data_IF_949247474023
#
_entry.id   IF_949247474023
#
_cell.length_a   1.000
_cell.length_b   1.000
_cell.length_c   1.000
_cell.angle_alpha   90.00
_cell.angle_beta   90.00
_cell.angle_gamma   90.00
#
_symmetry.space_group_name_H-M   'P 1'
#
loop_
_entity.id
_entity.type
_entity.pdbx_description
1 polymer ?
#
# COMPACT_ATOMS: atom_id res chain seq x y z
N UNK A 1 -43.12 -42.04 -26.64
CA UNK A 1 -42.90 -40.81 -26.03
C UNK A 1 -41.24 -40.33 -25.89
N UNK A 2 -41.25 -39.60 -27.11
CA UNK A 2 -39.91 -38.80 -26.82
C UNK A 2 -39.63 -37.77 -26.25
N UNK A 3 -38.32 -38.06 -25.57
CA UNK A 3 -38.39 -36.67 -24.58
C UNK A 3 -37.52 -34.95 -24.93
N UNK A 4 -37.92 -34.04 -24.74
CA UNK A 4 -37.54 -33.12 -25.64
C UNK A 4 -36.65 -32.44 -24.02
N UNK A 5 -35.26 -32.42 -24.51
CA UNK A 5 -34.01 -31.60 -23.39
C UNK A 5 -34.52 -30.28 -23.63
N UNK A 6 -34.43 -29.23 -22.01
CA UNK A 6 -34.27 -27.96 -22.51
C UNK A 6 -32.81 -27.54 -23.01
N UNK A 7 -32.48 -27.15 -24.04
CA UNK A 7 -31.53 -26.30 -23.86
C UNK A 7 -31.24 -25.13 -22.75
N UNK A 8 -30.25 -25.08 -22.27
CA UNK A 8 -29.92 -24.03 -21.07
C UNK A 8 -28.95 -23.02 -22.39
N UNK A 9 -29.66 -21.84 -22.19
CA UNK A 9 -28.63 -21.01 -22.74
C UNK A 9 -27.73 -20.17 -21.76
N UNK A 10 -26.68 -20.38 -21.89
CA UNK A 10 -25.16 -19.27 -20.62
C UNK A 10 -24.97 -17.96 -21.34
N UNK A 11 -25.70 -17.20 -20.66
CA UNK A 11 -25.24 -15.82 -21.10
C UNK A 11 -24.20 -15.57 -20.62
N UNK A 12 -22.94 -15.66 -20.97
CA UNK A 12 -21.79 -15.18 -20.47
C UNK A 12 -21.96 -13.46 -20.26
N UNK A 13 -22.25 -12.85 -19.08
CA UNK A 13 -21.76 -11.79 -18.70
C UNK A 13 -20.52 -11.06 -18.97
N UNK A 14 -20.16 -9.98 -19.15
CA UNK A 14 -19.40 -9.14 -19.69
C UNK A 14 -18.59 -8.91 -17.94
N UNK A 15 -16.98 -9.66 -17.94
CA UNK A 15 -16.58 -9.37 -16.91
C UNK A 15 -16.48 -7.54 -16.69
N UNK A 16 -16.87 -6.67 -16.41
CA UNK A 16 -17.15 -5.25 -16.48
C UNK A 16 -14.87 -4.93 -15.47
N UNK A 17 -14.32 -4.67 -16.08
CA UNK A 17 -13.12 -4.27 -15.84
C UNK A 17 -13.42 -2.88 -14.79
N UNK A 18 -13.60 -2.69 -13.64
CA UNK A 18 -13.38 -1.56 -12.91
C UNK A 18 -13.11 0.05 -13.51
N UNK A 19 -13.48 1.22 -13.69
CA UNK A 19 -13.07 1.99 -14.02
C UNK A 19 -11.73 2.85 -13.69
N UNK A 20 -11.05 1.56 -12.91
CA UNK A 20 -9.65 1.83 -12.07
C UNK A 20 -8.55 1.17 -11.93
N UNK A 21 -8.85 -0.33 -12.48
CA UNK A 21 -8.19 -1.39 -12.74
C UNK A 21 -6.84 -1.04 -13.72
N UNK A 22 -5.63 -0.95 -12.86
CA UNK A 22 -4.63 -1.12 -13.58
C UNK A 22 -4.82 -1.95 -15.43
N UNK A 23 -4.82 -1.71 -16.47
CA UNK A 23 -4.60 -2.66 -17.71
C UNK A 23 -3.13 -2.44 -17.92
N UNK A 24 -2.63 -3.66 -18.45
CA UNK A 24 -1.54 -4.02 -18.99
C UNK A 24 -1.56 -4.41 -20.44
N UNK A 25 -0.20 -3.79 -21.23
CA UNK A 25 -0.11 -4.45 -22.63
C UNK A 25 1.19 -4.95 -22.31
N UNK A 26 1.38 -6.00 -22.97
CA UNK A 26 2.80 -6.14 -23.34
C UNK A 26 3.09 -7.09 -21.82
N UNK A 27 4.55 -6.97 -21.76
CA UNK A 27 5.00 -7.77 -20.24
C UNK A 27 6.41 -7.70 -20.49
N UNK A 28 7.09 -6.91 -19.31
CA UNK A 28 8.39 -6.22 -19.02
C UNK A 28 8.90 -7.51 -19.12
N UNK A 29 9.04 -8.25 -17.94
CA UNK A 29 10.05 -9.37 -17.81
C UNK A 29 10.21 -10.47 -19.30
N UNK A 30 9.03 -10.43 -19.75
CA UNK A 30 9.18 -11.56 -21.06
C UNK A 30 9.69 -10.84 -22.11
N UNK A 31 9.85 -9.45 -22.27
CA UNK A 31 10.33 -8.77 -22.92
C UNK A 31 11.95 -8.65 -22.70
N UNK A 32 12.44 -8.41 -21.59
CA UNK A 32 13.64 -8.65 -21.34
C UNK A 32 14.34 -9.98 -21.12
N UNK A 33 13.44 -10.86 -20.81
CA UNK A 33 14.50 -12.40 -20.74
C UNK A 33 14.19 -12.77 -22.72
N UNK A 34 13.37 -12.41 -23.43
CA UNK A 34 13.13 -12.93 -25.35
C UNK A 34 13.93 -12.15 -25.89
N UNK A 35 14.05 -10.43 -25.71
CA UNK A 35 14.53 -9.28 -26.47
C UNK A 35 13.49 -9.23 -27.47
N UNK A 36 12.19 -9.63 -27.22
CA UNK A 36 11.05 -9.61 -28.38
C UNK A 36 10.28 -8.37 -27.47
N UNK A 37 10.46 -6.85 -28.57
CA UNK A 37 10.04 -5.60 -28.34
C UNK A 37 9.02 -5.36 -29.41
N UNK A 38 8.79 -6.41 -29.89
CA UNK A 38 7.12 -5.91 -30.73
C UNK A 38 6.04 -5.23 -30.01
N UNK A 39 5.29 -4.73 -31.08
CA UNK A 39 4.12 -4.13 -30.59
C UNK A 39 2.52 -4.75 -30.41
N UNK A 40 2.26 -4.53 -29.22
CA UNK A 40 0.68 -5.56 -28.73
C UNK A 40 -0.30 -4.16 -28.83
N UNK A 41 0.03 -3.41 -29.24
CA UNK A 41 -1.16 -2.25 -29.29
C UNK A 41 -1.33 -0.92 -30.07
N UNK A 42 -1.78 -1.20 -30.60
CA UNK A 42 -1.77 0.34 -31.46
C UNK A 42 -1.92 1.43 -30.82
N UNK A 43 -1.63 2.86 -31.04
CA UNK A 43 -1.46 3.86 -30.45
C UNK A 43 -2.33 5.07 -30.74
N UNK A 44 -2.56 4.82 -32.16
CA UNK A 44 -3.04 6.39 -33.36
C UNK A 44 -4.41 5.82 -32.83
N UNK A 45 -4.83 4.25 -32.96
CA UNK A 45 -6.47 4.17 -33.09
C UNK A 45 -6.49 3.78 -31.10
N UNK A 46 -6.26 3.84 -30.38
CA UNK A 46 -6.09 3.72 -28.69
C UNK A 46 -7.28 4.38 -28.49
N UNK A 47 -8.83 3.93 -28.21
CA UNK A 47 -9.61 4.86 -27.35
C UNK A 47 -9.44 4.50 -25.70
N UNK A 48 -9.05 6.01 -25.48
CA UNK A 48 -8.81 5.92 -24.05
C UNK A 48 -9.37 7.36 -23.10
N UNK A 49 -10.44 7.78 -23.75
CA UNK A 49 -11.07 8.41 -22.56
C UNK A 49 -10.74 8.43 -21.29
N UNK A 50 -10.06 9.66 -20.61
CA UNK A 50 -9.62 9.95 -19.45
C UNK A 50 -9.05 9.16 -18.57
N UNK A 51 -7.82 8.51 -19.71
CA UNK A 51 -6.92 7.20 -19.92
C UNK A 51 -5.60 7.92 -18.98
N UNK A 52 -4.94 7.72 -17.88
CA UNK A 52 -3.50 8.18 -16.98
C UNK A 52 -2.65 6.94 -17.10
N UNK A 53 -1.51 6.80 -17.91
CA UNK A 53 -0.18 5.62 -17.92
C UNK A 53 0.50 6.21 -18.59
N UNK A 54 1.40 5.16 -18.51
CA UNK A 54 3.13 5.08 -19.44
C UNK A 54 3.21 4.29 -20.22
N UNK A 55 4.47 4.45 -20.77
CA UNK A 55 4.85 2.68 -21.98
C UNK A 55 6.16 3.06 -22.35
N UNK A 56 6.12 1.92 -23.39
CA UNK A 56 7.58 1.89 -24.87
C UNK A 56 6.57 1.89 -25.86
N UNK A 57 7.38 2.45 -26.78
CA UNK A 57 7.02 1.79 -27.97
C UNK A 57 7.63 0.74 -28.66
N UNK A 58 6.78 0.24 -29.81
CA UNK A 58 7.42 -0.90 -30.13
C UNK A 58 8.52 -0.73 -31.01
N UNK A 59 9.74 -1.74 -30.66
CA UNK A 59 10.83 -1.68 -31.42
C UNK A 59 12.19 -0.79 -29.95
N UNK A 60 11.25 -0.13 -28.75
CA UNK A 60 12.45 0.41 -27.60
C UNK A 60 12.40 1.86 -28.73
N UNK A 61 11.55 2.25 -29.46
CA UNK A 61 12.22 3.54 -30.19
C UNK A 61 11.64 5.06 -29.77
N UNK A 62 10.90 5.26 -28.32
CA UNK A 62 10.67 6.11 -27.56
C UNK A 62 9.64 5.57 -26.57
N UNK A 63 9.34 6.57 -26.00
CA UNK A 63 8.41 6.83 -24.69
C UNK A 63 7.18 7.36 -24.55
N UNK A 64 6.02 7.00 -24.10
CA UNK A 64 4.61 7.02 -24.08
C UNK A 64 4.03 7.46 -22.72
N UNK A 65 3.37 8.44 -22.78
CA UNK A 65 2.57 8.94 -21.52
C UNK A 65 1.33 9.25 -22.37
N UNK A 66 0.34 8.94 -21.45
CA UNK A 66 -1.27 9.01 -21.35
C UNK A 66 -1.91 9.84 -20.33
N UNK A 67 -1.92 10.87 -21.07
CA UNK A 67 -2.00 12.51 -19.84
C UNK A 67 -3.93 12.73 -20.21
N UNK A 68 -5.07 12.48 -19.42
CA UNK A 68 -6.04 12.38 -19.80
C UNK A 68 -6.73 12.08 -21.06
N UNK A 69 -6.61 10.87 -21.25
CA UNK A 69 -6.90 10.47 -22.50
C UNK A 69 -5.72 10.79 -23.61
N UNK A 70 -4.79 11.86 -23.54
CA UNK A 70 -3.98 12.14 -24.69
C UNK A 70 -3.25 11.17 -24.49
N UNK A 71 -3.05 10.45 -25.91
CA UNK A 71 -1.54 9.50 -25.94
C UNK A 71 -0.92 10.14 -26.64
N UNK A 72 0.73 10.61 -25.99
CA UNK A 72 1.61 11.15 -26.72
C UNK A 72 2.92 10.53 -26.61
N UNK A 73 4.08 10.27 -27.68
CA UNK A 73 5.14 10.24 -27.75
C UNK A 73 6.33 10.69 -28.06
N UNK A 74 7.46 10.65 -26.74
CA UNK A 74 8.50 11.21 -27.31
C UNK A 74 9.67 9.96 -27.70
N UNK A 75 10.01 10.16 -28.97
CA UNK A 75 11.06 9.51 -30.06
C UNK A 75 12.20 9.46 -29.79
N UNK A 76 12.78 8.43 -29.90
CA UNK A 76 14.27 8.06 -29.44
C UNK A 76 15.02 8.89 -30.36
N UNK A 77 14.75 9.20 -31.68
CA UNK A 77 15.17 9.83 -32.88
C UNK A 77 15.26 11.46 -33.01
N UNK A 78 14.37 11.84 -31.67
CA UNK A 78 14.18 13.52 -31.21
C UNK A 78 14.89 13.48 -30.13
N UNK A 79 16.82 13.88 -30.06
CA UNK A 79 16.74 14.04 -28.92
C UNK A 79 16.37 15.27 -28.22
N UNK A 80 15.36 16.06 -28.39
CA UNK A 80 15.36 17.08 -27.74
C UNK A 80 13.84 16.64 -27.20
N UNK A 81 13.34 15.21 -26.56
CA UNK A 81 12.41 14.53 -26.52
C UNK A 81 10.96 15.09 -26.35
N UNK A 82 10.81 15.74 -27.63
CA UNK A 82 9.45 16.39 -27.72
C UNK A 82 7.85 15.10 -28.05
N UNK A 83 7.30 15.75 -26.86
CA UNK A 83 5.92 15.18 -27.22
C UNK A 83 5.17 15.41 -28.46
N UNK A 84 4.87 14.17 -29.17
CA UNK A 84 4.19 14.14 -29.94
C UNK A 84 2.96 13.53 -30.27
N UNK A 85 1.68 13.63 -30.57
CA UNK A 85 0.59 12.30 -31.24
C UNK A 85 1.22 11.57 -31.99
N UNK A 86 0.83 10.49 -31.65
CA UNK A 86 1.06 8.74 -32.83
C UNK A 86 1.18 8.99 -33.70
N UNK A 87 2.13 8.67 -34.41
CA UNK A 87 2.02 8.27 -35.76
C UNK A 87 1.36 6.79 -36.68
N UNK A 88 0.62 7.19 -37.31
CA UNK A 88 -0.07 6.25 -38.24
C UNK A 88 0.78 4.77 -38.11
N UNK A 89 0.03 3.51 -37.68
CA UNK A 89 0.76 2.53 -37.00
C UNK A 89 1.75 2.25 -35.70
N UNK A 90 1.78 3.64 -35.20
CA UNK A 90 2.67 3.07 -34.12
C UNK A 90 2.10 2.39 -33.10
N UNK A 91 3.04 1.59 -32.88
CA UNK A 91 2.42 0.85 -31.49
C UNK A 91 3.31 0.61 -30.27
N UNK A 92 2.49 0.40 -29.25
CA UNK A 92 3.55 0.14 -27.86
C UNK A 92 3.70 -1.38 -27.64
N UNK A 93 5.43 -1.43 -27.56
CA UNK A 93 5.68 -2.85 -27.03
C UNK A 93 4.77 -2.76 -25.92
N UNK A 94 5.30 -2.12 -24.81
CA UNK A 94 4.37 -2.22 -23.48
C UNK A 94 3.70 -1.17 -23.20
N UNK A 95 2.48 -0.90 -22.06
CA UNK A 95 1.50 0.03 -21.67
C UNK A 95 1.18 -0.39 -20.77
N UNK A 96 0.81 0.14 -19.63
CA UNK A 96 0.36 0.44 -18.40
C UNK A 96 -0.16 1.36 -18.24
N UNK A 97 -1.56 1.75 -18.14
CA UNK A 97 -2.47 2.56 -18.07
C UNK A 97 -3.94 2.15 -17.13
N UNK A 98 -4.65 3.77 -16.75
CA UNK A 98 -6.01 2.80 -15.95
C UNK A 98 -6.86 4.46 -16.53
N UNK A 99 -8.19 4.27 -16.25
CA UNK A 99 -8.96 5.57 -16.14
C UNK A 99 -9.03 6.10 -14.88
N UNK A 100 -9.11 7.57 -14.45
CA UNK A 100 -9.28 8.37 -13.71
C UNK A 100 -10.28 9.61 -13.77
N UNK A 101 -10.79 9.10 -13.15
CA UNK A 101 -12.51 10.27 -13.20
C UNK A 101 -11.76 11.91 -12.47
N UNK A 102 -11.68 11.23 -11.20
CA UNK A 102 -11.07 12.47 -10.54
C UNK A 102 -10.11 12.08 -9.61
N UNK A 103 -9.42 13.41 -8.95
CA UNK A 103 -8.01 13.38 -8.55
C UNK A 103 -8.14 13.80 -7.06
N UNK A 104 -7.99 13.02 -5.94
CA UNK A 104 -7.75 13.40 -4.74
C UNK A 104 -6.05 13.89 -4.47
N UNK A 105 -5.93 15.34 -3.64
CA UNK A 105 -4.72 15.65 -3.86
C UNK A 105 -4.20 15.45 -2.32
N UNK A 106 -2.85 15.10 -2.08
CA UNK A 106 -2.16 14.79 -0.45
C UNK A 106 -0.85 15.37 -1.22
N UNK A 107 -0.30 16.26 0.01
CA UNK A 107 1.04 16.89 0.16
C UNK A 107 1.91 16.28 0.43
N UNK A 108 3.10 15.81 -0.47
CA UNK A 108 4.12 15.30 0.86
C UNK A 108 4.57 15.88 1.68
N UNK A 109 4.41 15.08 2.75
CA UNK A 109 4.88 15.70 4.25
C UNK A 109 6.23 15.60 4.47
N UNK A 110 7.61 14.96 3.69
CA UNK A 110 8.50 15.09 3.44
C UNK A 110 9.38 14.53 2.40
N UNK A 111 10.35 15.02 2.60
CA UNK A 111 11.65 14.74 1.27
C UNK A 111 10.99 13.37 1.39
N UNK A 112 11.37 12.53 -0.47
CA UNK A 112 10.88 10.85 -0.47
C UNK A 112 11.35 10.53 -1.30
N UNK A 113 12.45 9.26 -1.26
CA UNK A 113 12.81 8.72 -2.45
C UNK A 113 11.82 7.47 -3.17
N UNK A 114 12.07 6.83 -4.15
CA UNK A 114 10.68 6.14 -5.24
C UNK A 114 10.25 5.11 -4.11
N UNK A 115 10.89 4.30 -2.87
CA UNK A 115 11.15 3.13 -2.15
C UNK A 115 9.65 3.45 -1.17
N UNK A 116 10.11 4.91 -0.36
CA UNK A 116 9.53 5.52 0.67
C UNK A 116 8.36 6.30 0.15
N UNK A 117 8.39 6.63 -1.23
CA UNK A 117 7.04 7.30 -1.73
C UNK A 117 5.78 5.77 -1.89
N UNK A 118 6.67 5.04 -2.38
CA UNK A 118 5.64 3.57 -2.66
C UNK A 118 5.05 3.39 -1.62
N UNK A 119 5.56 3.32 -0.30
CA UNK A 119 4.54 3.18 0.91
C UNK A 119 3.66 3.85 1.43
N UNK A 120 4.61 5.51 1.30
CA UNK A 120 3.40 6.75 1.22
C UNK A 120 1.95 6.51 0.71
N UNK A 121 2.23 6.13 -1.24
CA UNK A 121 1.09 5.68 -1.56
C UNK A 121 0.46 4.45 -1.27
N UNK A 122 0.80 3.60 -0.99
CA UNK A 122 -0.12 2.08 -0.03
C UNK A 122 -1.11 2.63 1.02
N UNK A 123 -0.41 3.58 1.86
CA UNK A 123 -0.73 4.19 3.36
C UNK A 123 -2.08 4.98 2.84
N UNK A 124 -1.66 5.80 1.42
CA UNK A 124 -2.79 6.96 1.26
C UNK A 124 -4.04 6.27 0.06
N UNK A 125 -3.69 5.36 -0.14
CA UNK A 125 -4.50 4.54 -1.34
C UNK A 125 -5.54 3.43 -0.82
N UNK A 126 -4.73 2.88 0.62
CA UNK A 126 -5.39 1.78 1.44
C UNK A 126 -6.62 2.88 2.44
N UNK A 127 -6.05 4.00 2.76
CA UNK A 127 -6.81 4.51 4.01
C UNK A 127 -7.98 5.17 3.29
N UNK A 128 -8.50 5.63 1.58
CA UNK A 128 -9.29 5.19 0.77
C UNK A 128 -9.73 4.45 -0.24
N UNK A 129 -9.30 3.49 0.16
CA UNK A 129 -10.58 1.78 -0.05
C UNK A 129 -9.89 1.59 -1.88
N UNK A 130 -9.07 2.41 -1.99
CA UNK A 130 -8.55 1.65 -3.51
C UNK A 130 -7.85 0.12 -3.16
N UNK A 131 -7.67 -0.17 -4.18
CA UNK A 131 -7.32 -1.52 -4.65
C UNK A 131 -5.76 -1.69 -4.80
N UNK A 132 -4.89 -1.68 -3.80
CA UNK A 132 -3.38 -1.94 -4.06
C UNK A 132 -3.17 -3.15 -4.48
N UNK A 133 -3.94 -4.52 -4.75
CA UNK A 133 -3.48 -5.51 -5.44
C UNK A 133 -3.45 -5.70 -7.04
N UNK A 134 -4.87 -4.54 -7.44
CA UNK A 134 -4.73 -4.27 -8.69
C UNK A 134 -4.38 -3.02 -9.62
N UNK A 135 -3.28 -2.25 -8.42
CA UNK A 135 -2.94 -1.02 -8.84
C UNK A 135 -3.52 -0.18 -9.72
N UNK A 136 -3.32 1.30 -9.67
CA UNK A 136 -4.16 2.45 -10.34
C UNK A 136 -2.61 3.23 -10.68
N UNK A 137 -3.19 4.37 -11.90
CA UNK A 137 -2.46 5.07 -12.50
C UNK A 137 -2.47 6.67 -10.96
N UNK A 138 -1.22 7.14 -10.79
CA UNK A 138 -0.86 8.11 -10.21
C UNK A 138 -0.24 9.23 -11.04
N UNK A 139 -0.46 10.29 -10.51
CA UNK A 139 0.41 11.73 -10.52
C UNK A 139 1.22 12.36 -9.34
N UNK A 140 1.94 13.14 -10.05
CA UNK A 140 2.85 13.90 -8.97
C UNK A 140 3.09 15.16 -9.51
N UNK A 141 2.83 15.96 -8.59
CA UNK A 141 2.93 17.61 -9.50
C UNK A 141 4.23 18.48 -8.40
N UNK A 142 5.40 18.71 -8.69
CA UNK A 142 5.85 20.06 -7.75
C UNK A 142 7.39 19.78 -8.47
N UNK A 143 8.35 20.40 -7.71
CA UNK A 143 10.03 20.17 -8.12
C UNK A 143 10.45 19.21 -7.68
N UNK A 144 11.58 18.96 -8.47
CA UNK A 144 11.88 17.10 -8.17
C UNK A 144 13.61 17.93 -8.02
N UNK A 145 14.13 17.47 -6.97
CA UNK A 145 15.30 17.68 -6.37
C UNK A 145 17.08 16.64 -7.26
N UNK A 146 16.42 16.03 -7.81
CA UNK A 146 16.94 15.32 -8.55
C UNK A 146 16.05 14.76 -9.40
N UNK A 147 16.04 14.20 -10.43
CA UNK A 147 15.69 13.87 -11.55
C UNK A 147 16.79 13.82 -12.74
N UNK A 148 16.37 12.47 -13.32
CA UNK A 148 17.44 11.72 -14.01
C UNK A 148 16.48 10.89 -14.93
N UNK A 149 16.29 11.30 -16.13
CA UNK A 149 15.26 10.58 -16.94
C UNK A 149 15.79 10.37 -18.39
N UNK A 150 14.95 9.04 -19.33
CA UNK A 150 15.62 9.18 -20.44
C UNK A 150 14.63 8.80 -21.31
N UNK A 151 14.85 8.92 -22.90
CA UNK A 151 14.08 7.97 -23.81
C UNK A 151 14.97 7.45 -25.29
N UNK A 152 14.42 5.81 -24.96
CA UNK A 152 15.03 4.81 -25.74
C UNK A 152 14.92 5.08 -27.26
N UNK A 153 16.07 5.00 -28.29
CA UNK A 153 16.16 4.71 -29.38
C UNK A 153 15.83 3.72 -30.27
N UNK A 154 15.51 2.67 -30.01
CA UNK A 154 15.73 1.38 -30.55
C UNK A 154 17.17 1.01 -31.75
N UNK A 155 18.36 1.80 -31.20
CA UNK A 155 19.69 1.26 -31.52
C UNK A 155 19.95 0.49 -30.45
N UNK A 156 21.19 -0.26 -30.89
CA UNK A 156 21.84 -1.27 -30.00
C UNK A 156 22.74 -0.16 -29.01
N UNK A 157 22.94 -0.76 -27.48
CA UNK A 157 23.37 -0.10 -26.39
C UNK A 157 24.82 -0.01 -26.93
N UNK A 158 25.29 1.15 -26.64
CA UNK A 158 26.88 1.62 -27.24
C UNK A 158 27.93 0.65 -25.42
N UNK A 159 28.37 0.41 -26.07
CA UNK A 159 29.67 -0.15 -25.22
C UNK A 159 30.02 0.95 -24.06
N UNK A 160 29.84 0.84 -22.76
CA UNK A 160 30.20 1.89 -21.72
C UNK A 160 28.49 2.48 -21.45
N UNK A 161 27.56 2.46 -22.26
CA UNK A 161 26.49 2.48 -21.55
C UNK A 161 25.93 1.64 -20.26
N UNK A 162 26.41 1.72 -19.11
CA UNK A 162 26.29 1.33 -17.69
C UNK A 162 25.74 2.43 -17.02
N UNK A 163 24.47 1.71 -16.97
CA UNK A 163 24.14 2.01 -15.64
C UNK A 163 24.12 2.98 -14.73
N UNK A 164 23.85 4.49 -15.15
CA UNK A 164 23.81 5.65 -13.98
C UNK A 164 22.48 5.70 -13.63
N UNK A 165 22.37 5.16 -12.11
CA UNK A 165 21.31 5.19 -11.18
C UNK A 165 21.58 3.90 -10.64
N UNK A 166 21.39 3.83 -9.58
CA UNK A 166 22.01 2.18 -8.77
C UNK A 166 20.75 1.95 -8.10
N UNK A 167 19.48 1.72 -8.85
CA UNK A 167 18.84 0.22 -8.57
C UNK A 167 18.42 -0.38 -9.73
N UNK A 168 18.80 -1.70 -9.97
CA UNK A 168 18.19 -2.81 -10.68
C UNK A 168 18.55 -3.25 -12.21
N UNK A 169 19.40 -4.01 -12.03
CA UNK A 169 19.76 -5.08 -13.44
C UNK A 169 18.28 -5.13 -14.00
N UNK A 170 17.51 -4.68 -14.84
CA UNK A 170 16.76 -4.66 -14.94
C UNK A 170 16.09 -3.70 -16.05
N UNK A 171 16.43 -2.62 -16.61
CA UNK A 171 16.23 -1.53 -17.15
C UNK A 171 16.21 -1.76 -18.94
N UNK A 172 15.30 -1.21 -19.32
CA UNK A 172 15.35 -1.31 -20.73
C UNK A 172 16.42 -1.26 -22.16
N UNK A 173 17.75 -0.15 -21.16
CA UNK A 173 18.83 -0.10 -21.48
C UNK A 173 19.32 -1.29 -21.87
N UNK A 174 19.36 -2.40 -21.43
CA UNK A 174 20.11 -3.44 -21.69
C UNK A 174 19.68 -3.70 -23.58
N UNK A 175 18.87 -3.48 -23.62
CA UNK A 175 18.11 -3.65 -25.28
C UNK A 175 18.16 -2.81 -26.09
N UNK A 176 18.46 -1.43 -25.75
CA UNK A 176 18.45 -0.06 -26.61
C UNK A 176 19.42 0.82 -26.23
N UNK A 177 19.90 1.83 -26.53
CA UNK A 177 20.49 2.75 -26.34
C UNK A 177 19.36 3.73 -26.14
N UNK A 178 20.15 5.22 -25.37
CA UNK A 178 18.50 5.93 -24.89
C UNK A 178 19.57 7.82 -25.28
N UNK A 179 18.83 8.67 -25.38
CA UNK A 179 18.94 9.78 -24.65
C UNK A 179 18.63 10.14 -23.60
N UNK A 180 19.76 10.18 -22.58
CA UNK A 180 19.43 10.75 -21.16
C UNK A 180 19.58 12.17 -20.64
N UNK A 181 19.18 12.48 -19.73
CA UNK A 181 18.83 13.95 -19.03
C UNK A 181 18.72 13.12 -17.92
N UNK A 182 19.62 14.77 -17.41
CA UNK A 182 19.65 15.08 -16.10
C UNK A 182 19.76 16.48 -15.96
N UNK A 183 18.24 16.54 -14.92
CA UNK A 183 18.03 17.86 -14.68
C UNK A 183 17.46 18.42 -13.39
N UNK A 184 18.24 17.83 -12.50
CA UNK A 184 18.13 18.66 -10.62
C UNK A 184 17.43 20.15 -10.75
N UNK A 185 16.28 19.76 -9.73
CA UNK A 185 15.27 20.53 -9.62
C UNK A 185 14.36 21.00 -10.71
N UNK A 186 14.17 20.38 -11.32
CA UNK A 186 13.17 20.51 -12.16
C UNK A 186 11.79 20.27 -12.51
N UNK A 187 11.20 21.40 -12.43
CA UNK A 187 9.47 21.68 -12.61
C UNK A 187 8.70 21.03 -13.17
N UNK A 188 7.40 20.12 -12.92
CA UNK A 188 6.71 19.58 -13.82
C UNK A 188 6.09 18.57 -13.52
N UNK A 189 5.66 17.65 -14.30
CA UNK A 189 4.63 16.31 -13.46
C UNK A 189 5.47 15.12 -13.50
N UNK A 190 5.09 13.97 -12.54
CA UNK A 190 5.28 13.01 -12.55
C UNK A 190 4.05 12.50 -12.91
N UNK A 191 3.40 11.36 -14.14
CA UNK A 191 2.70 10.69 -14.89
C UNK A 191 3.17 9.37 -14.56
N UNK A 192 2.55 8.30 -13.76
CA UNK A 192 2.63 7.10 -13.74
C UNK A 192 1.63 6.12 -13.15
N UNK A 193 1.90 4.81 -12.87
CA UNK A 193 1.53 3.91 -12.60
C UNK A 193 2.10 3.11 -11.05
N UNK A 194 1.40 2.85 -10.05
CA UNK A 194 1.69 2.18 -9.20
C UNK A 194 1.00 0.70 -9.40
N UNK A 195 1.27 -0.57 -9.22
CA UNK A 195 1.35 -1.75 -9.71
C UNK A 195 1.14 -2.39 -8.73
N UNK A 196 -0.01 -3.26 -8.49
CA UNK A 196 -0.07 -4.59 -7.42
C UNK A 196 1.15 -5.68 -7.91
N UNK A 197 0.92 -6.82 -6.91
CA UNK A 197 2.26 -7.38 -7.09
C UNK A 197 1.80 -8.51 -8.09
N UNK A 198 0.29 -8.28 -8.36
CA UNK A 198 0.56 -9.22 -9.87
C UNK A 198 1.12 -8.69 -11.14
N UNK A 199 1.11 -7.56 -11.09
CA UNK A 199 1.70 -6.59 -12.18
C UNK A 199 2.59 -5.75 -11.65
N UNK A 200 3.71 -6.45 -10.67
CA UNK A 200 5.14 -6.44 -11.10
C UNK A 200 5.93 -6.96 -12.26
N UNK A 201 6.77 -6.75 -12.52
CA UNK A 201 7.58 -7.05 -13.62
C UNK A 201 6.59 -6.81 -15.03
N UNK A 202 4.95 -6.68 -14.69
CA UNK A 202 4.64 -6.89 -16.15
C UNK A 202 4.46 -5.10 -16.58
N UNK A 203 3.89 -4.41 -15.87
CA UNK A 203 3.29 -3.42 -15.79
C UNK A 203 5.15 -2.09 -15.47
N UNK A 204 5.66 -3.01 -14.56
CA UNK A 204 6.23 -1.97 -13.65
C UNK A 204 7.72 -2.78 -14.00
N UNK A 205 9.07 -2.49 -13.47
CA UNK A 205 10.34 -3.28 -13.36
C UNK A 205 10.08 -3.87 -12.14
N UNK A 206 10.98 -5.08 -12.43
CA UNK A 206 10.79 -6.24 -11.64
C UNK A 206 11.64 -5.78 -10.15
N UNK A 207 10.69 -6.02 -8.83
CA UNK A 207 11.20 -5.12 -7.90
C UNK A 207 11.02 -4.27 -7.84
N UNK A 208 9.84 -3.24 -8.56
CA UNK A 208 9.88 -1.99 -8.51
C UNK A 208 8.03 -2.17 -8.85
N UNK A 209 7.65 -0.79 -7.85
CA UNK A 209 5.93 -1.22 -8.07
C UNK A 209 5.41 0.18 -8.54
N UNK A 210 6.02 1.48 -8.68
CA UNK A 210 6.54 2.26 -9.59
C UNK A 210 7.05 2.10 -11.48
N UNK A 211 5.98 2.89 -12.04
CA UNK A 211 6.42 3.02 -13.42
C UNK A 211 6.28 4.64 -13.74
N UNK A 212 7.20 5.67 -13.56
CA UNK A 212 7.05 6.89 -13.70
C UNK A 212 7.78 7.56 -15.25
N UNK A 213 6.73 8.30 -15.66
CA UNK A 213 7.62 9.45 -16.88
C UNK A 213 7.48 10.66 -16.15
N UNK A 214 8.12 11.25 -16.82
CA UNK A 214 8.60 13.04 -16.21
C UNK A 214 7.68 13.53 -17.49
N UNK A 215 7.30 14.72 -17.19
CA UNK A 215 6.37 15.46 -17.89
C UNK A 215 6.95 17.25 -17.64
N UNK A 216 7.43 17.82 -18.20
CA UNK A 216 8.11 19.38 -18.34
C UNK A 216 7.03 19.95 -18.03
N UNK A 217 7.40 20.99 -17.02
CA UNK A 217 6.45 22.53 -17.12
C UNK A 217 5.65 23.09 -17.96
N UNK A 218 6.14 22.79 -19.32
CA UNK A 218 5.62 23.27 -20.33
C UNK A 218 4.40 22.03 -20.94
N UNK A 219 4.76 21.30 -20.58
CA UNK A 219 4.05 20.41 -21.15
C UNK A 219 4.61 19.33 -22.93
N UNK A 220 5.92 20.09 -23.02
CA UNK A 220 6.41 19.72 -24.15
C UNK A 220 7.76 18.38 -24.24
N UNK A 221 7.96 18.04 -23.04
CA UNK A 221 8.77 17.46 -23.02
C UNK A 221 8.51 15.75 -22.25
N UNK A 222 8.71 14.57 -22.54
CA UNK A 222 8.68 13.39 -21.50
C UNK A 222 9.74 12.19 -21.69
N UNK A 223 9.93 11.48 -20.55
CA UNK A 223 10.58 10.48 -20.93
C UNK A 223 10.82 9.27 -19.57
N UNK A 224 10.90 7.69 -19.74
CA UNK A 224 10.72 7.13 -18.35
C UNK A 224 11.94 7.91 -17.49
N UNK A 225 11.92 7.82 -16.07
CA UNK A 225 12.18 8.39 -14.74
C UNK A 225 13.62 6.99 -14.31
N UNK A 226 14.41 7.80 -14.49
CA UNK A 226 15.66 6.41 -14.04
C UNK A 226 16.10 7.25 -12.22
N UNK A 227 16.14 8.00 -12.05
CA UNK A 227 16.23 8.57 -10.83
C UNK A 227 15.70 9.41 -10.34
N UNK A 228 14.93 9.91 -9.09
CA UNK A 228 14.19 11.13 -8.60
C UNK A 228 14.25 10.64 -7.63
N UNK A 229 14.04 12.14 -6.57
CA UNK A 229 13.79 12.23 -5.46
C UNK A 229 12.70 13.55 -5.69
N UNK A 230 11.45 13.40 -4.28
CA UNK A 230 10.25 14.40 -4.18
C UNK A 230 10.52 14.71 -3.23
N UNK A 231 10.52 16.57 -2.79
CA UNK A 231 10.34 17.53 -2.12
C UNK A 231 9.39 17.23 -1.02
N UNK A 232 9.20 17.56 0.17
CA UNK A 232 8.31 18.13 0.69
C UNK A 232 7.00 19.20 0.52
N UNK A 233 5.63 18.71 0.44
CA UNK A 233 5.06 19.79 -0.43
C UNK A 233 4.92 19.33 -1.92
N UNK A 234 5.77 18.16 -2.88
CA UNK A 234 5.03 17.73 -4.43
C UNK A 234 3.77 17.21 -3.56
N UNK A 235 3.00 17.65 -4.29
CA UNK A 235 1.22 16.94 -4.28
C UNK A 235 1.18 15.86 -4.92
N UNK A 236 0.84 14.52 -4.19
CA UNK A 236 0.16 13.50 -4.98
C UNK A 236 -1.03 13.34 -5.23
N UNK A 237 -1.04 12.77 -6.36
CA UNK A 237 -2.31 12.40 -6.86
C UNK A 237 -3.16 11.27 -6.86
N UNK A 238 -3.93 11.09 -6.05
CA UNK A 238 -4.56 9.34 -6.25
C UNK A 238 -6.17 9.59 -7.10
N UNK A 239 -6.46 8.43 -7.47
CA UNK A 239 -7.52 8.90 -7.95
C UNK A 239 -9.00 8.60 -7.10
N UNK A 240 -9.63 9.32 -6.95
CA UNK A 240 -11.06 8.98 -6.18
C UNK A 240 -11.30 7.82 -6.92
N UNK A 241 -11.85 7.16 -6.04
CA UNK A 241 -13.01 5.73 -5.89
C UNK A 241 -13.82 6.23 -6.73
N UNK A 242 -14.29 5.32 -7.71
CA UNK A 242 -15.56 5.90 -8.54
C UNK A 242 -16.80 5.80 -8.10
N UNK A 243 -17.80 6.78 -8.07
CA UNK A 243 -19.09 6.70 -7.45
C UNK A 243 -19.87 5.54 -8.04
N UNK A 244 -19.80 4.71 -7.07
CA UNK A 244 -20.63 3.31 -7.64
C UNK A 244 -20.15 2.41 -6.77
N UNK A 245 -18.82 2.36 -6.01
CA UNK A 245 -18.34 1.25 -5.23
C UNK A 245 -19.08 1.19 -3.74
N UNK A 246 -19.25 2.41 -3.15
CA UNK A 246 -19.68 2.71 -1.76
C UNK A 246 -20.73 1.59 -1.22
N UNK A 247 -21.13 0.54 -2.20
CA UNK A 247 -22.38 -0.25 -1.93
C UNK A 247 -22.19 -2.02 -2.38
N UNK A 248 -20.91 -2.29 -2.14
CA UNK A 248 -20.39 -3.09 -2.25
C UNK A 248 -19.20 -4.31 -2.15
N UNK A 249 -19.32 -3.79 -0.57
CA UNK A 249 -18.48 -4.50 0.58
C UNK A 249 -18.84 -4.98 1.59
N UNK A 250 -19.77 -6.18 1.61
CA UNK A 250 -19.64 -7.43 2.74
C UNK A 250 -19.66 -8.62 1.67
N UNK A 251 -18.04 -9.14 1.45
CA UNK A 251 -18.13 -10.00 1.69
C UNK A 251 -16.74 -10.69 2.78
N UNK A 252 -16.48 -11.30 3.70
CA UNK A 252 -15.30 -10.97 4.39
C UNK A 252 -14.05 -11.35 3.42
N UNK A 253 -12.97 -10.89 3.71
CA UNK A 253 -11.96 -10.62 3.11
C UNK A 253 -11.33 -12.30 3.81
N UNK A 254 -10.84 -12.98 2.68
CA UNK A 254 -10.61 -14.25 3.41
C UNK A 254 -9.41 -13.71 4.11
N UNK A 255 -8.94 -13.96 4.97
CA UNK A 255 -7.68 -13.62 5.91
C UNK A 255 -6.13 -14.28 5.25
N UNK A 256 -5.46 -13.70 4.68
CA UNK A 256 -4.19 -14.17 4.30
C UNK A 256 -3.23 -13.55 4.66
N UNK A 257 -2.26 -14.23 5.42
CA UNK A 257 -1.61 -13.31 6.30
C UNK A 257 -0.52 -12.57 5.39
N UNK A 258 -0.24 -11.64 5.85
CA UNK A 258 0.92 -10.76 5.35
C UNK A 258 1.98 -11.57 5.83
N UNK A 259 2.92 -12.10 5.68
CA UNK A 259 4.53 -12.35 6.23
C UNK A 259 5.33 -11.88 7.23
N UNK A 260 4.37 -12.32 8.57
CA UNK A 260 4.95 -11.61 9.47
C UNK A 260 4.42 -10.76 10.09
N UNK A 261 3.33 -10.30 10.22
CA UNK A 261 2.47 -9.07 10.85
C UNK A 261 3.49 -8.34 11.74
N UNK A 262 4.18 -8.94 12.77
CA UNK A 262 4.64 -8.70 13.87
C UNK A 262 6.09 -7.99 13.12
N UNK A 263 7.37 -8.19 12.47
CA UNK A 263 7.72 -7.63 11.47
C UNK A 263 7.99 -6.09 10.93
N UNK A 264 6.47 -6.16 10.23
CA UNK A 264 5.58 -4.78 9.89
C UNK A 264 5.35 -3.84 11.15
N UNK A 265 5.70 -4.35 12.11
CA UNK A 265 5.02 -3.47 13.39
C UNK A 265 6.48 -2.95 13.90
N UNK A 266 7.32 -3.73 13.78
CA UNK A 266 8.72 -3.28 14.63
C UNK A 266 9.33 -2.33 13.10
N UNK A 267 8.87 -2.75 12.51
CA UNK A 267 9.72 -1.94 10.96
C UNK A 267 9.01 -0.59 10.99
N UNK A 268 7.92 -0.34 11.47
CA UNK A 268 7.18 0.72 11.32
C UNK A 268 7.73 1.94 12.71
N UNK A 269 7.65 1.27 13.38
CA UNK A 269 8.35 1.56 15.50
C UNK A 269 9.43 2.29 15.33
N UNK A 270 10.52 1.37 14.37
CA UNK A 270 11.47 1.77 13.85
C UNK A 270 11.76 3.10 13.18
N UNK A 271 11.07 2.82 12.13
CA UNK A 271 11.17 3.97 10.92
C UNK A 271 10.96 5.13 11.76
N UNK A 272 9.56 5.30 13.17
CA UNK A 272 9.71 6.64 13.96
C UNK A 272 10.73 7.10 14.44
N UNK A 273 11.43 6.11 15.05
CA UNK A 273 12.52 6.04 16.07
C UNK A 273 13.83 6.89 15.46
N UNK A 274 13.27 6.14 14.41
CA UNK A 274 15.21 6.77 13.32
C UNK A 274 14.69 8.04 12.96
N UNK A 275 13.27 8.55 12.36
CA UNK A 275 12.84 10.38 12.19
C UNK A 275 13.06 11.05 13.40
N UNK A 276 12.38 10.96 14.13
CA UNK A 276 12.57 11.60 15.66
C UNK A 276 13.98 11.91 15.87
N UNK A 277 14.46 13.14 16.03
CA UNK A 277 16.03 14.02 16.00
C UNK A 277 16.51 13.76 18.03
N UNK A 278 15.04 13.86 18.45
CA UNK A 278 14.77 14.07 19.74
C UNK A 278 14.64 12.50 20.81
N UNK A 279 14.85 11.49 19.76
CA UNK A 279 14.45 10.11 20.18
C UNK A 279 15.73 10.29 21.66
N UNK A 280 15.28 9.79 22.49
CA UNK A 280 16.11 9.12 23.81
C UNK A 280 16.38 8.00 23.31
N UNK A 281 17.71 7.05 22.56
CA UNK A 281 18.09 5.91 22.26
C UNK A 281 18.40 5.32 23.15
N UNK A 282 18.75 5.68 24.56
CA UNK A 282 19.21 5.21 25.32
C UNK A 282 18.07 4.46 26.37
N UNK A 283 16.54 4.90 25.89
CA UNK A 283 15.15 4.02 26.94
C UNK A 283 14.86 3.48 25.53
N UNK A 284 15.30 2.97 24.39
CA UNK A 284 14.66 2.27 23.49
C UNK A 284 15.07 1.41 23.62
N UNK A 285 13.72 0.03 24.06
CA UNK A 285 13.57 -1.36 23.80
C UNK A 285 12.70 -2.17 22.49
N UNK A 286 13.58 -2.03 21.61
CA UNK A 286 12.55 -3.00 20.72
C UNK A 286 12.36 -4.65 21.00
N UNK A 287 12.89 -4.82 21.71
CA UNK A 287 13.50 -6.43 22.05
C UNK A 287 11.82 -6.54 23.28
N UNK A 288 11.25 -5.68 23.81
CA UNK A 288 10.47 -5.16 24.89
C UNK A 288 8.90 -5.12 23.85
N UNK A 289 9.23 -4.63 22.75
CA UNK A 289 8.20 -4.69 21.87
C UNK A 289 8.06 -5.83 20.97
N UNK A 290 9.22 -6.66 20.55
CA UNK A 290 9.39 -7.64 19.69
C UNK A 290 8.57 -8.99 21.11
N UNK A 291 9.21 -8.95 22.22
CA UNK A 291 8.41 -9.63 23.25
C UNK A 291 6.44 -9.64 23.58
N UNK A 292 5.90 -8.52 23.30
CA UNK A 292 4.80 -7.81 23.54
C UNK A 292 4.16 -8.65 22.26
N UNK A 293 4.17 -8.29 20.96
CA UNK A 293 3.79 -8.88 19.57
C UNK A 293 3.96 -10.50 19.88
N UNK A 294 5.10 -11.58 20.75
CA UNK A 294 4.77 -12.80 20.85
C UNK A 294 3.53 -12.64 21.86
N UNK A 295 3.37 -12.05 22.70
CA UNK A 295 2.43 -12.17 23.70
C UNK A 295 1.64 -12.11 23.14
N UNK A 296 1.24 -11.08 21.81
CA UNK A 296 -0.08 -10.51 21.40
C UNK A 296 -0.59 -11.91 20.56
N UNK A 297 0.45 -12.67 19.70
CA UNK A 297 0.30 -13.76 19.04
C UNK A 297 -0.15 -15.09 19.78
N UNK A 298 0.71 -15.38 20.93
CA UNK A 298 0.01 -16.33 21.38
C UNK A 298 -1.30 -16.34 22.08
N UNK A 299 -1.78 -15.14 22.79
CA UNK A 299 -3.10 -14.88 23.20
C UNK A 299 -3.80 -14.63 21.96
N UNK A 300 -3.75 -14.24 21.04
CA UNK A 300 -4.79 -14.67 20.13
C UNK A 300 -5.13 -15.67 19.53
N UNK A 301 -3.68 -16.38 19.03
CA UNK A 301 -3.94 -17.21 17.83
C UNK A 301 -3.90 -19.13 19.08
N UNK A 302 -3.19 -19.24 20.02
CA UNK A 302 -2.77 -20.10 21.17
C UNK A 302 -3.29 -20.27 21.88
N UNK A 303 -3.81 -19.44 22.37
CA UNK A 303 -4.83 -19.66 23.54
C UNK A 303 -6.04 -20.15 23.04
N UNK A 304 -6.15 -21.47 24.34
CA UNK A 304 -7.55 -21.93 24.73
C UNK A 304 -8.52 -21.20 25.21
N UNK A 305 -10.00 -20.68 24.82
CA UNK A 305 -10.72 -19.55 26.04
C UNK A 305 -11.96 -20.21 25.55
N UNK A 306 -12.26 -20.55 27.24
CA UNK A 306 -13.69 -21.21 27.46
C UNK A 306 -14.32 -20.06 27.98
N UNK A 307 -15.84 -19.69 27.61
CA UNK A 307 -17.23 -18.50 27.41
C UNK A 307 -17.68 -19.02 28.45
N UNK A 308 -17.99 -18.36 29.74
CA UNK A 308 -19.36 -19.05 30.12
C UNK A 308 -20.40 -17.73 30.35
N UNK A 309 -21.48 -17.77 30.28
CA UNK A 309 -22.20 -16.54 30.22
C UNK A 309 -22.43 -16.12 32.05
N UNK A 310 -22.52 -14.82 32.34
CA UNK A 310 -22.66 -14.40 33.15
C UNK A 310 -23.79 -13.12 33.04
N UNK A 311 -24.77 -12.82 34.26
CA UNK A 311 -25.59 -11.95 34.14
C UNK A 311 -24.52 -10.06 33.92
N UNK A 312 -25.38 -9.72 32.44
CA UNK A 312 -24.71 -8.56 32.30
C UNK A 312 -23.81 -8.73 31.18
N UNK A 313 -23.06 -9.58 30.86
CA UNK A 313 -21.78 -10.38 30.27
C UNK A 313 -21.32 -11.50 30.07
N UNK A 314 -19.82 -11.88 30.38
CA UNK A 314 -19.82 -12.86 29.74
C UNK A 314 -18.22 -13.57 31.02
N UNK A 315 -17.52 -13.90 31.33
CA UNK A 315 -16.81 -15.01 31.88
C UNK A 315 -15.94 -15.39 30.91
N UNK A 316 -14.32 -15.60 30.76
CA UNK A 316 -13.39 -16.33 30.10
C UNK A 316 -12.28 -17.19 30.87
N UNK A 317 -12.90 -17.81 30.38
CA UNK A 317 -11.28 -19.04 30.97
C UNK A 317 -10.29 -19.03 30.37
N UNK A 318 -8.86 -18.31 29.69
CA UNK A 318 -7.73 -18.44 29.37
C UNK A 318 -6.86 -19.02 29.48
N UNK A 319 -6.56 -20.48 29.01
CA UNK A 319 -5.03 -21.29 29.58
C UNK A 319 -4.19 -21.59 28.50
N UNK A 320 -3.49 -22.14 28.43
CA UNK A 320 -2.37 -22.90 27.62
C UNK A 320 -1.65 -24.24 28.45
N UNK A 321 -1.60 -25.46 28.25
CA UNK A 321 -1.04 -26.43 28.68
C UNK A 321 0.91 -26.07 28.07
N UNK A 322 1.14 -24.98 27.49
CA UNK A 322 2.52 -24.19 26.64
C UNK A 322 2.98 -23.77 27.86
N UNK A 323 3.65 -23.31 28.40
CA UNK A 323 4.12 -22.82 29.84
C UNK A 323 4.44 -21.21 29.30
N UNK A 324 4.82 -21.13 27.95
CA UNK A 324 5.50 -19.74 27.09
C UNK A 324 3.89 -19.45 26.88
N UNK A 325 2.92 -19.65 26.24
CA UNK A 325 1.69 -18.96 25.81
C UNK A 325 1.15 -18.60 27.38
N UNK A 326 1.12 -19.97 28.64
CA UNK A 326 0.66 -19.11 30.27
C UNK A 326 1.09 -17.87 30.27
N UNK A 327 2.58 -17.67 30.28
CA UNK A 327 3.35 -16.81 30.69
C UNK A 327 2.52 -15.35 29.92
N UNK A 328 2.67 -15.24 28.77
CA UNK A 328 1.75 -14.29 27.40
C UNK A 328 0.65 -14.18 27.85
N UNK A 329 -0.72 -14.95 28.37
CA UNK A 329 -1.93 -14.84 29.21
C UNK A 329 -1.54 -14.15 30.65
N UNK A 330 -0.84 -14.76 31.00
CA UNK A 330 -0.52 -13.57 32.76
C UNK A 330 -0.32 -12.63 32.32
N UNK A 331 0.71 -12.17 31.66
CA UNK A 331 0.98 -10.62 31.31
C UNK A 331 0.30 -10.01 30.73
N UNK A 332 -1.12 -10.11 29.75
CA UNK A 332 -1.07 -9.13 29.08
C UNK A 332 -2.83 -9.31 29.80
N UNK A 333 -3.61 -10.40 29.68
CA UNK A 333 -4.94 -10.23 30.02
C UNK A 333 -5.01 -9.65 31.45
N UNK A 334 -4.35 -9.83 32.51
CA UNK A 334 -4.44 -8.23 33.85
C UNK A 334 -4.38 -7.38 33.11
N UNK A 335 -3.18 -6.65 32.68
CA UNK A 335 -2.60 -5.42 31.83
C UNK A 335 -4.01 -5.07 31.14
N UNK A 336 -4.49 -5.97 30.02
CA UNK A 336 -5.86 -5.50 30.08
C UNK A 336 -7.09 -4.95 29.89
N UNK A 337 -6.95 -5.59 31.32
CA UNK A 337 -8.74 -5.70 31.82
C UNK A 337 -8.09 -3.94 32.98
N UNK A 338 -6.97 -4.15 33.59
CA UNK A 338 -7.05 -2.87 34.28
C UNK A 338 -6.41 -1.48 33.24
N UNK A 339 -6.46 -1.83 32.22
CA UNK A 339 -6.74 -0.40 31.17
C UNK A 339 -7.87 -0.02 30.86
N UNK A 340 -8.67 -1.43 30.54
CA UNK A 340 -9.81 -1.54 29.29
C UNK A 340 -11.27 -0.89 30.39
N UNK A 341 -10.92 -0.98 32.01
CA UNK A 341 -11.77 -0.97 32.39
C UNK A 341 -12.73 0.37 32.50
N UNK A 342 -13.92 0.46 32.69
CA UNK A 342 -14.44 1.46 31.98
C UNK A 342 -14.60 2.51 30.74
N UNK A 343 -13.97 1.58 30.29
CA UNK A 343 -13.76 2.05 28.26
C UNK A 343 -15.54 1.42 27.57
N UNK A 344 -16.16 1.71 26.69
CA UNK A 344 -17.08 1.56 26.50
C UNK A 344 -18.21 1.56 27.50
N UNK A 345 -18.27 2.11 28.48
CA UNK A 345 -19.09 1.60 29.73
C UNK A 345 -19.17 0.38 30.54
N UNK A 346 -18.01 -0.37 30.41
CA UNK A 346 -17.82 -1.82 30.58
C UNK A 346 -16.93 -1.84 31.91
N UNK A 347 -17.68 -2.92 32.90
CA UNK A 347 -16.65 -3.30 33.75
C UNK A 347 -15.99 -4.49 33.29
N UNK A 348 -14.57 -4.16 33.47
CA UNK A 348 -13.72 -5.82 33.20
C UNK A 348 -12.52 -5.56 34.29
N UNK A 349 -12.39 -7.22 35.04
CA UNK A 349 -11.82 -7.64 36.20
C UNK A 349 -10.83 -8.85 35.64
N UNK A 350 -10.31 -8.85 35.82
CA UNK A 350 -9.43 -10.42 35.87
C UNK A 350 -8.50 -10.85 36.92
N UNK A 351 -8.66 -11.91 37.14
CA UNK A 351 -8.15 -12.93 38.08
C UNK A 351 -7.15 -13.96 37.57
N UNK A 352 -5.97 -14.40 38.38
CA UNK A 352 -5.43 -15.35 37.87
C UNK A 352 -5.96 -17.04 37.77
N UNK A 353 -5.37 -17.87 36.85
CA UNK A 353 -6.00 -19.19 36.78
C UNK A 353 -5.12 -19.87 37.26
N UNK A 354 -5.04 -21.77 37.21
CA UNK A 354 -4.02 -22.70 36.48
C UNK A 354 -4.03 -22.63 35.22
N UNK A 355 -2.91 -22.47 34.53
CA UNK A 355 -2.59 -22.83 33.23
C UNK A 355 -3.32 -20.92 32.53
N UNK A 356 -3.51 -20.29 33.22
CA UNK A 356 -3.28 -18.97 32.40
C UNK A 356 -4.49 -17.55 33.79
N UNK A 357 -5.50 -16.82 32.56
CA UNK A 357 -6.04 -15.93 33.77
C UNK A 357 -7.04 -16.27 33.80
N UNK A 358 -8.27 -15.55 33.50
CA UNK A 358 -9.77 -15.11 34.00
C UNK A 358 -10.18 -13.84 33.99
N UNK A 359 -10.57 -13.64 32.41
CA UNK A 359 -10.67 -12.03 31.85
C UNK A 359 -12.55 -12.30 32.71
N UNK A 360 -12.95 -11.47 32.89
CA UNK A 360 -14.80 -10.95 33.11
C UNK A 360 -15.17 -9.68 33.21
N UNK A 361 -16.32 -9.90 31.92
CA UNK A 361 -16.70 -8.32 31.16
C UNK A 361 -17.57 -8.41 31.56
N UNK A 362 -18.54 -7.34 31.98
CA UNK A 362 -20.00 -6.84 32.43
C UNK A 362 -20.11 -5.47 31.66
N UNK A 363 -21.81 -5.42 31.80
CA UNK A 363 -21.93 -3.79 31.14
C UNK A 363 -23.85 -4.35 31.37
N UNK A 364 -24.12 -2.84 31.58
CA UNK A 364 -25.57 -2.28 31.26
C UNK A 364 -26.53 -3.65 30.61
N UNK A 365 -27.52 -3.58 30.47
CA UNK A 365 -28.63 -4.55 29.46
C UNK A 365 -28.28 -4.50 28.44
N UNK A 366 -27.94 -3.28 27.13
CA UNK A 366 -27.62 -3.49 25.93
C UNK A 366 -26.00 -3.68 25.65
N UNK A 367 -25.72 -4.22 26.59
CA UNK A 367 -23.96 -4.18 26.81
C UNK A 367 -23.98 -5.43 26.48
N UNK A 368 -24.61 -6.74 27.25
CA UNK A 368 -24.32 -7.93 27.08
C UNK A 368 -24.27 -8.88 25.99
N UNK A 369 -24.93 -8.39 25.14
CA UNK A 369 -25.45 -8.49 23.60
C UNK A 369 -23.93 -8.89 22.63
N UNK A 370 -23.42 -7.64 23.32
CA UNK A 370 -22.35 -6.66 22.55
C UNK A 370 -20.66 -7.34 23.25
N UNK A 371 -20.46 -7.81 24.62
CA UNK A 371 -19.87 -8.43 24.85
C UNK A 371 -19.62 -10.00 24.84
N UNK A 372 -20.87 -10.89 24.39
CA UNK A 372 -20.77 -11.90 24.20
C UNK A 372 -20.56 -12.59 22.92
N UNK A 373 -21.19 -11.48 21.78
CA UNK A 373 -20.52 -11.85 20.28
C UNK A 373 -19.22 -11.11 20.01
N UNK A 374 -18.67 -10.27 20.59
CA UNK A 374 -16.70 -10.06 20.68
C UNK A 374 -16.37 -11.02 21.02
N UNK A 375 -16.53 -11.64 22.06
CA UNK A 375 -15.93 -13.07 22.63
C UNK A 375 -14.49 -12.35 23.37
N UNK A 376 -13.64 -13.01 23.74
CA UNK A 376 -12.53 -12.96 24.85
C UNK A 376 -11.53 -12.12 23.72
N UNK A 377 -11.34 -12.29 22.44
CA UNK A 377 -10.33 -11.84 21.34
C UNK A 377 -10.87 -9.94 21.08
N UNK A 378 -12.11 -10.20 20.45
CA UNK A 378 -13.33 -8.80 20.43
C UNK A 378 -12.82 -8.38 21.50
N UNK A 379 -13.13 -8.37 22.79
CA UNK A 379 -12.90 -7.69 23.80
C UNK A 379 -11.10 -6.86 24.09
N UNK A 380 -10.15 -7.71 23.80
CA UNK A 380 -9.06 -7.59 24.09
C UNK A 380 -8.45 -6.60 22.70
N UNK A 381 -9.22 -6.37 22.01
CA UNK A 381 -9.47 -5.48 20.83
C UNK A 381 -10.21 -4.08 21.04
N UNK A 382 -10.82 -4.01 21.58
CA UNK A 382 -11.89 -2.88 22.02
C UNK A 382 -10.51 -1.94 22.79
N UNK A 383 -10.94 -0.53 22.27
CA UNK A 383 -10.23 0.66 23.16
C UNK A 383 -8.71 0.46 22.83
N UNK A 384 -8.01 1.64 22.87
CA UNK A 384 -6.75 1.80 22.51
C UNK A 384 -5.99 2.08 21.15
N UNK A 385 -5.33 2.98 20.22
CA UNK A 385 -4.65 3.02 19.32
C UNK A 385 -3.57 1.44 19.36
N UNK A 386 -3.37 0.44 19.03
CA UNK A 386 -2.23 -0.30 18.75
C UNK A 386 -1.16 0.45 18.67
N UNK A 387 -0.77 1.48 17.66
CA UNK A 387 -0.13 1.94 17.60
C UNK A 387 1.07 2.50 18.30
N UNK A 388 0.52 3.79 19.46
CA UNK A 388 0.05 4.19 20.21
C UNK A 388 0.97 3.33 20.81
N UNK A 389 0.51 2.32 21.81
CA UNK A 389 0.54 1.70 22.44
C UNK A 389 1.79 0.49 22.02
N UNK A 390 1.95 0.46 21.02
CA UNK A 390 3.30 -0.50 20.23
C UNK A 390 4.31 0.99 20.59
N UNK A 391 4.48 2.06 20.31
CA UNK A 391 5.59 3.25 20.20
C UNK A 391 6.38 3.58 21.70
N UNK A 392 4.65 3.38 22.79
CA UNK A 392 5.04 3.52 23.91
C UNK A 392 6.06 2.21 24.77
N UNK A 393 5.86 1.19 23.74
CA UNK A 393 6.43 -0.17 24.74
C UNK A 393 7.88 -0.19 24.08
N UNK A 394 8.44 0.43 22.85
CA UNK A 394 9.33 0.60 22.45
C UNK A 394 9.91 1.70 22.69
N UNK A 395 9.38 2.47 23.39
CA UNK A 395 10.52 3.94 24.24
C UNK A 395 10.41 4.07 25.62
N UNK A 396 10.18 2.59 26.21
CA UNK A 396 10.42 2.31 27.66
C UNK A 396 9.49 3.44 28.08
N UNK A 397 8.30 3.52 27.71
CA UNK A 397 6.98 3.91 28.60
C UNK A 397 6.47 2.95 29.21
N UNK A 398 5.84 2.94 30.29
CA UNK A 398 4.86 1.63 30.47
C UNK A 398 3.52 2.29 30.21
N UNK A 399 2.74 1.07 29.14
CA UNK A 399 1.87 1.51 28.20
C UNK A 399 0.65 1.68 28.48
N UNK A 400 0.72 1.61 29.96
CA UNK A 400 -0.81 1.47 31.16
C UNK A 400 -0.48 2.44 32.14
N UNK A 401 0.09 3.43 32.03
CA UNK A 401 -0.02 4.12 33.06
C UNK A 401 -1.14 5.35 32.82
N UNK A 402 -1.90 5.49 34.53
CA UNK A 402 -3.16 5.75 34.31
C UNK A 402 -2.77 7.29 34.40
N UNK A 403 -3.55 8.30 33.47
CA UNK A 403 -3.95 9.45 33.80
C UNK A 403 -5.17 9.96 34.70
N UNK A 404 -4.11 10.07 35.83
CA UNK A 404 -5.25 10.58 37.51
C UNK A 404 -5.85 11.81 36.76
N UNK A 405 -6.63 12.20 36.06
CA UNK A 405 -6.60 13.55 35.95
C UNK A 405 -7.47 14.14 37.82
N UNK A 406 -6.23 15.06 37.47
CA UNK A 406 -6.43 16.40 38.62
C UNK A 406 -7.95 17.14 38.35
N UNK A 407 -8.75 17.19 39.02
CA UNK A 407 -9.65 17.81 38.57
C UNK A 407 -9.61 18.49 40.09
N UNK A 408 -9.41 19.80 39.70
CA UNK A 408 -9.30 21.06 40.76
C UNK A 408 -10.46 21.76 41.07
N UNK A 409 -10.74 21.25 42.05
CA UNK A 409 -12.14 21.89 42.50
C UNK A 409 -11.62 23.15 43.11
N UNK A 410 -12.03 24.42 42.92
CA UNK A 410 -12.33 25.40 42.82
C UNK A 410 -13.66 25.04 44.17
N UNK A 411 -13.06 25.76 45.12
CA UNK A 411 -14.75 26.02 46.28
C UNK A 411 -13.93 27.11 47.03
N UNK A 412 -14.78 28.07 46.76
CA UNK A 412 -15.01 29.25 47.91
C UNK A 412 -15.15 28.62 49.23
#
# INVERSE_FOLDING_TARGET
MKHALPTLLILALPELATAQDLTAHGNFRHMMHSGDTSGTVALDTLDAPSAWGVGATAGMRGEIVLRDGEVLVSRGSDPEARLTPPEPGEEAAILARGTVADWHAVPLPHDMEPDRLTHFIEMQASARGLDTDAGFPIRLTGSFPTLVWHVVTGEPPHEGDTTHGGHGEGHANAHSAMNLYDEPGAEGEIVGVYTGPALEGVASHPGERLHLHFVSADGTRSGHVDEITFAAGTTLHLPDPAEGDARAMTTPADPREAGQSAFAAIQEIVAHLMADPDTDWASVDIEALRQHLVDMDNVTLRARVETQPVDGGARFVVTSDDPAVTASIRAMVPAHAATMDGVEGWHLSAEPAEGGAILTATGNDDAEPRIRGLGFIGLMTVGMHHQAHHLAIATGQAPHVHHDGHQHRAQD
#
